data_IF_777158697720
#
_entry.id   IF_777158697720
#
_cell.length_a   1.000
_cell.length_b   1.000
_cell.length_c   1.000
_cell.angle_alpha   90.00
_cell.angle_beta   90.00
_cell.angle_gamma   90.00
#
_symmetry.space_group_name_H-M   'P 1'
#
loop_
_entity.id
_entity.type
_entity.pdbx_description
1 polymer ?
#
# COMPACT_ATOMS: atom_id res chain seq x y z
N UNK A 1 -8.23 9.76 7.46
CA UNK A 1 -8.60 11.23 7.08
C UNK A 1 -10.06 11.97 8.05
N UNK A 2 -11.24 11.29 8.42
CA UNK A 2 -11.89 12.07 9.30
C UNK A 2 -11.04 12.83 10.55
N UNK A 3 -9.89 12.19 11.11
CA UNK A 3 -9.28 12.31 11.96
C UNK A 3 -7.84 13.26 11.63
N UNK A 4 -7.46 13.84 10.47
CA UNK A 4 -6.31 14.61 10.54
C UNK A 4 -6.56 16.11 10.57
N UNK A 5 -7.52 16.43 10.92
CA UNK A 5 -7.54 17.98 11.47
C UNK A 5 -7.60 18.08 12.60
N UNK A 6 -7.27 17.17 13.39
CA UNK A 6 -7.27 16.42 14.83
C UNK A 6 -8.31 15.99 15.64
N UNK A 7 -8.51 15.86 16.97
CA UNK A 7 -9.03 14.86 17.45
C UNK A 7 -10.06 15.27 17.90
N UNK A 8 -11.12 14.27 17.54
CA UNK A 8 -13.15 14.39 17.69
C UNK A 8 -13.82 13.45 18.13
N UNK A 9 -15.03 13.88 18.47
CA UNK A 9 -15.67 12.99 19.22
C UNK A 9 -16.91 12.08 18.44
N UNK A 10 -17.42 11.01 18.73
CA UNK A 10 -18.11 10.66 17.76
C UNK A 10 -18.85 11.11 17.19
N UNK A 11 -19.81 11.63 17.55
CA UNK A 11 -20.75 12.65 17.34
C UNK A 11 -19.94 13.60 15.85
N UNK A 12 -18.86 14.43 15.76
CA UNK A 12 -17.98 15.11 15.25
C UNK A 12 -17.69 14.09 13.68
N UNK A 13 -17.44 12.52 13.60
CA UNK A 13 -16.98 11.91 13.22
C UNK A 13 -18.44 11.45 12.80
N UNK A 14 -19.12 11.29 13.00
CA UNK A 14 -20.28 10.95 12.45
C UNK A 14 -20.78 12.06 11.61
N UNK A 15 -20.82 13.08 11.84
CA UNK A 15 -21.16 14.35 10.83
C UNK A 15 -20.26 14.50 9.77
N UNK A 16 -19.03 14.34 9.62
CA UNK A 16 -18.40 14.09 7.77
C UNK A 16 -18.62 13.14 7.55
N UNK A 17 -18.86 11.82 8.30
CA UNK A 17 -18.80 10.43 7.61
C UNK A 17 -20.14 9.98 7.11
N UNK A 18 -21.07 10.70 7.56
CA UNK A 18 -22.60 9.62 7.77
C UNK A 18 -22.83 8.60 8.52
N UNK A 19 -21.34 7.73 8.94
CA UNK A 19 -21.93 6.56 9.14
C UNK A 19 -22.45 6.93 10.67
N UNK A 20 -23.13 5.19 11.30
CA UNK A 20 -24.01 5.48 12.57
C UNK A 20 -23.53 5.78 14.02
N UNK A 21 -23.57 6.59 14.83
CA UNK A 21 -22.72 6.78 16.27
C UNK A 21 -22.80 5.47 16.64
N UNK A 22 -23.68 4.73 16.73
CA UNK A 22 -23.40 3.32 17.48
C UNK A 22 -22.11 2.63 16.86
N UNK A 23 -22.14 2.56 15.44
CA UNK A 23 -21.03 1.71 15.08
C UNK A 23 -19.86 2.55 15.14
N UNK A 24 -20.06 3.72 14.69
CA UNK A 24 -18.65 4.82 14.59
C UNK A 24 -17.69 4.58 16.41
N UNK A 25 -18.54 4.12 17.38
CA UNK A 25 -18.42 4.12 18.81
C UNK A 25 -17.84 2.57 18.79
N UNK A 26 -18.18 1.62 18.43
CA UNK A 26 -17.64 0.47 18.45
C UNK A 26 -16.37 0.20 17.78
N UNK A 27 -16.61 0.42 16.11
CA UNK A 27 -15.03 1.01 15.77
C UNK A 27 -13.87 1.63 15.95
N UNK A 28 -14.10 2.83 16.60
CA UNK A 28 -13.42 3.67 17.04
C UNK A 28 -12.80 3.04 18.30
N UNK A 29 -13.53 2.92 19.13
CA UNK A 29 -13.21 1.71 20.52
C UNK A 29 -12.15 0.56 20.35
N UNK A 30 -12.52 0.02 19.36
CA UNK A 30 -11.59 -1.24 18.40
C UNK A 30 -10.45 -1.06 18.23
N UNK A 31 -10.21 0.30 17.63
CA UNK A 31 -8.88 0.81 17.07
C UNK A 31 -8.09 1.16 18.09
N UNK A 32 -8.93 2.03 19.08
CA UNK A 32 -8.08 1.94 19.80
C UNK A 32 -7.68 0.67 20.54
N UNK A 33 -8.01 -0.07 20.88
CA UNK A 33 -7.70 -1.20 21.54
C UNK A 33 -6.78 -2.15 20.58
N UNK A 34 -6.30 -1.65 19.20
CA UNK A 34 -5.43 -2.05 18.39
C UNK A 34 -4.46 -1.17 18.42
N UNK A 35 -4.35 -0.19 19.20
CA UNK A 35 -3.46 1.03 19.49
C UNK A 35 -3.60 2.06 17.71
N UNK A 36 -4.33 1.76 16.74
CA UNK A 36 -4.20 2.55 15.45
C UNK A 36 -4.84 3.86 16.20
N UNK A 37 -5.78 4.55 17.17
CA UNK A 37 -6.28 5.41 17.91
C UNK A 37 -5.81 5.66 19.53
N UNK A 38 -6.52 6.75 19.41
CA UNK A 38 -6.40 7.28 21.09
C UNK A 38 -7.31 8.02 21.60
N UNK A 39 -7.90 7.77 22.20
CA UNK A 39 -9.26 8.38 23.36
C UNK A 39 -8.59 8.86 24.31
N UNK A 40 -9.21 10.18 24.88
CA UNK A 40 -9.22 11.02 25.95
C UNK A 40 -9.94 11.07 26.69
N UNK A 41 -9.67 11.79 27.93
CA UNK A 41 -11.29 11.65 29.16
C UNK A 41 -12.36 12.08 28.57
N UNK A 42 -11.99 13.00 28.15
CA UNK A 42 -13.33 13.91 27.21
C UNK A 42 -14.10 12.89 26.01
N UNK A 43 -13.74 12.20 25.45
CA UNK A 43 -14.15 10.91 24.90
C UNK A 43 -13.59 11.25 23.47
N UNK A 44 -12.60 12.12 23.10
CA UNK A 44 -11.98 12.50 21.65
C UNK A 44 -11.49 11.48 21.27
N UNK A 45 -11.52 11.17 20.06
CA UNK A 45 -10.46 10.05 19.10
C UNK A 45 -9.30 10.73 18.81
N UNK A 46 -7.86 10.59 18.33
CA UNK A 46 -7.07 10.74 17.53
C UNK A 46 -6.14 10.08 17.45
N UNK A 47 -5.67 10.12 16.00
CA UNK A 47 -4.81 8.89 15.44
C UNK A 47 -3.47 9.35 16.29
N UNK A 48 -3.13 8.05 16.45
CA UNK A 48 -1.50 7.52 16.39
C UNK A 48 -0.47 8.43 15.80
N UNK A 49 0.93 8.19 15.81
CA UNK A 49 1.64 9.14 14.93
C UNK A 49 1.71 7.94 13.85
N UNK A 50 2.20 6.62 13.92
CA UNK A 50 1.70 5.70 13.02
C UNK A 50 0.37 5.61 12.13
N UNK A 51 -0.84 5.82 12.56
CA UNK A 51 -1.81 6.22 11.78
C UNK A 51 -1.89 7.58 11.12
N UNK A 52 -1.56 8.27 11.67
CA UNK A 52 -0.93 10.10 10.95
C UNK A 52 -0.32 9.66 10.08
N UNK A 53 1.27 9.05 10.21
CA UNK A 53 1.53 8.45 8.93
C UNK A 53 1.74 7.92 7.84
N UNK A 54 1.02 6.88 8.25
CA UNK A 54 0.45 5.59 7.28
C UNK A 54 -0.96 5.30 6.61
N UNK A 55 -2.06 6.04 7.70
CA UNK A 55 -3.51 5.30 6.94
C UNK A 55 -4.24 7.15 6.78
N UNK A 56 -3.59 7.60 6.41
CA UNK A 56 -4.09 8.97 5.85
C UNK A 56 -3.64 9.18 4.52
N UNK A 57 -4.84 9.35 3.23
CA UNK A 57 -4.75 9.01 2.11
C UNK A 57 -4.04 10.27 1.17
N UNK A 58 -3.50 11.29 1.75
CA UNK A 58 -2.71 11.86 1.22
C UNK A 58 -1.22 11.94 1.59
N UNK A 59 -0.75 11.17 2.56
CA UNK A 59 0.44 11.15 2.85
C UNK A 59 1.42 10.48 2.22
N UNK A 60 2.32 11.12 1.44
CA UNK A 60 3.27 10.19 0.97
C UNK A 60 3.53 8.74 1.07
N UNK A 61 3.80 8.72 2.53
CA UNK A 61 3.76 7.28 2.84
C UNK A 61 2.37 6.15 3.18
N UNK A 62 1.85 6.54 2.94
CA UNK A 62 0.06 6.27 2.71
C UNK A 62 0.30 4.52 2.29
N UNK A 63 -0.13 3.51 3.04
CA UNK A 63 -0.81 2.60 2.80
C UNK A 63 -2.57 2.24 3.26
N UNK A 64 -3.49 3.60 3.22
CA UNK A 64 -4.45 3.30 2.96
C UNK A 64 -5.47 2.88 1.83
N UNK A 65 -4.80 2.98 0.72
CA UNK A 65 -5.03 2.59 -0.16
C UNK A 65 -4.65 1.24 -0.96
N UNK A 66 -3.56 0.41 -0.09
CA UNK A 66 -3.84 -0.86 -0.20
C UNK A 66 -4.82 -1.48 0.41
N UNK A 67 -5.45 -1.33 1.28
CA UNK A 67 -5.89 -2.27 2.48
C UNK A 67 -7.89 -1.66 1.35
N UNK A 68 -7.80 -1.24 0.98
CA UNK A 68 -9.14 -0.54 -0.21
C UNK A 68 -9.29 -1.84 -0.97
N UNK A 69 -7.89 -1.67 -1.92
CA UNK A 69 -7.82 -2.84 -2.98
C UNK A 69 -7.76 -3.85 -2.94
N UNK A 70 -7.48 -4.76 -1.35
CA UNK A 70 -6.62 -5.50 -1.31
C UNK A 70 -7.75 -6.53 -0.42
N UNK A 71 -8.65 -5.98 0.44
CA UNK A 71 -9.72 -6.54 1.18
C UNK A 71 -10.79 -7.56 0.54
N UNK A 72 -11.17 -6.62 -0.72
CA UNK A 72 -12.38 -6.94 -1.30
C UNK A 72 -11.94 -8.50 -2.19
N UNK A 73 -10.39 -8.82 -2.42
CA UNK A 73 -9.81 -9.87 -2.86
C UNK A 73 -9.65 -10.89 -2.38
N UNK A 74 -8.66 -10.39 -0.66
CA UNK A 74 -8.37 -11.26 0.34
C UNK A 74 -9.43 -12.00 0.74
N UNK A 75 -10.64 -10.97 0.89
CA UNK A 75 -11.88 -12.06 1.76
C UNK A 75 -12.65 -13.15 0.54
N UNK A 76 -12.75 -12.56 -0.34
CA UNK A 76 -13.35 -13.95 -1.44
C UNK A 76 -12.26 -14.86 -1.36
N UNK A 77 -10.79 -14.90 -1.41
CA UNK A 77 -9.90 -15.84 -1.55
C UNK A 77 -9.55 -16.67 -0.29
N UNK A 78 -9.28 -16.01 1.05
CA UNK A 78 -8.62 -16.41 2.57
C UNK A 78 -10.00 -17.32 2.83
N UNK A 79 -11.66 -17.20 2.26
CA UNK A 79 -12.81 -17.78 3.03
C UNK A 79 -12.55 -19.13 2.15
N UNK A 80 -12.12 -19.37 1.35
CA UNK A 80 -11.54 -20.68 0.29
C UNK A 80 -10.22 -21.04 0.93
N UNK A 81 -9.62 -20.68 2.33
CA UNK A 81 -8.36 -21.20 2.63
C UNK A 81 -7.90 -22.93 2.39
N UNK A 82 -9.19 -23.23 3.09
CA UNK A 82 -9.35 -25.19 3.10
C UNK A 82 -8.94 -25.61 1.95
N UNK A 83 -10.10 -25.15 0.74
CA UNK A 83 -10.22 -25.13 -0.46
C UNK A 83 -8.26 -25.55 -1.03
N UNK A 84 -7.74 -24.40 -0.93
CA UNK A 84 -6.49 -24.38 -1.52
C UNK A 84 -5.43 -25.24 -0.71
N UNK A 85 -5.70 -25.52 0.59
CA UNK A 85 -5.09 -26.50 1.18
C UNK A 85 -4.97 -28.04 0.69
N UNK A 86 -6.51 -28.24 0.22
CA UNK A 86 -6.70 -29.56 -0.25
C UNK A 86 -6.21 -29.82 -1.47
N UNK A 87 -6.27 -29.26 -2.22
CA UNK A 87 -6.02 -29.51 -3.52
C UNK A 87 -4.61 -28.78 -3.77
N UNK A 88 -3.86 -28.30 -3.00
CA UNK A 88 -2.51 -27.81 -3.29
C UNK A 88 -2.77 -26.52 -4.47
N UNK A 89 -3.37 -25.96 -4.77
CA UNK A 89 -3.56 -24.81 -5.74
C UNK A 89 -4.18 -23.55 -5.34
N UNK A 90 -3.93 -22.53 -6.18
CA UNK A 90 -4.57 -20.99 -5.78
C UNK A 90 -5.74 -20.78 -6.11
N UNK A 91 -6.67 -20.27 -5.05
CA UNK A 91 -8.28 -20.07 -5.11
C UNK A 91 -8.41 -19.44 -6.43
N UNK A 92 -7.76 -18.12 -6.72
CA UNK A 92 -7.50 -17.30 -7.83
C UNK A 92 -6.22 -17.71 -8.23
N UNK A 93 -5.75 -18.23 -9.69
CA UNK A 93 -4.61 -17.56 -10.32
C UNK A 93 -4.52 -16.43 -11.26
N UNK A 94 -3.64 -15.43 -10.79
CA UNK A 94 -3.72 -14.06 -11.56
C UNK A 94 -2.07 -13.91 -12.06
N UNK A 95 -1.46 -15.48 -12.75
CA UNK A 95 -0.03 -15.17 -12.98
C UNK A 95 -0.20 -14.99 -14.96
N UNK A 96 -1.25 -15.17 -15.37
CA UNK A 96 -1.81 -15.04 -16.72
C UNK A 96 -1.96 -13.77 -17.22
N UNK A 97 -1.35 -12.97 -18.27
CA UNK A 97 -0.98 -11.93 -18.55
C UNK A 97 -2.37 -10.96 -18.47
N UNK A 98 -3.99 -11.59 -19.14
CA UNK A 98 -5.02 -11.05 -19.11
C UNK A 98 -5.66 -10.41 -17.95
N UNK A 99 -5.93 -11.81 -17.05
CA UNK A 99 -6.37 -11.43 -15.56
C UNK A 99 -5.49 -10.85 -14.57
N UNK A 100 -4.05 -11.15 -15.12
CA UNK A 100 -3.35 -10.60 -14.01
C UNK A 100 -3.31 -8.82 -14.46
N UNK A 101 -3.57 -8.63 -15.51
CA UNK A 101 -2.96 -7.13 -15.83
C UNK A 101 -3.82 -6.48 -15.11
N UNK A 102 -5.41 -6.52 -15.38
CA UNK A 102 -6.25 -6.45 -14.87
C UNK A 102 -6.49 -6.38 -12.88
N UNK A 103 -5.82 -7.46 -12.45
CA UNK A 103 -5.52 -7.20 -11.05
C UNK A 103 -4.34 -6.00 -10.63
N UNK A 104 -3.36 -5.97 -11.22
CA UNK A 104 -1.88 -5.68 -10.60
C UNK A 104 -2.26 -4.25 -10.82
N UNK A 105 -2.88 -3.80 -12.22
CA UNK A 105 -2.93 -2.43 -12.38
C UNK A 105 -3.17 -1.80 -11.41
N UNK A 106 -4.82 -1.97 -10.96
CA UNK A 106 -4.96 -1.54 -9.66
C UNK A 106 -4.09 -1.38 -8.11
N UNK A 107 -3.62 -2.58 -7.92
CA UNK A 107 -2.81 -3.10 -6.57
C UNK A 107 -0.89 -2.13 -6.80
N UNK A 108 -0.74 -1.96 -8.28
CA UNK A 108 0.91 -1.66 -8.05
C UNK A 108 0.99 -0.20 -7.56
N UNK A 109 0.38 1.05 -8.04
CA UNK A 109 0.81 2.56 -7.21
C UNK A 109 0.84 2.15 -6.07
N UNK A 110 -0.53 1.28 -5.47
CA UNK A 110 -0.94 1.12 -3.84
C UNK A 110 0.07 0.37 -2.64
N UNK A 111 1.04 0.02 -3.79
CA UNK A 111 2.18 -0.56 -2.98
C UNK A 111 3.21 -0.38 -3.34
N UNK A 112 3.52 0.66 -3.76
CA UNK A 112 4.59 1.74 -3.91
C UNK A 112 5.36 1.84 -2.92
N UNK A 113 4.82 2.71 -1.74
CA UNK A 113 4.99 2.82 0.02
C UNK A 113 5.85 2.00 0.22
N UNK A 114 5.30 0.54 0.32
CA UNK A 114 5.70 -0.80 0.81
C UNK A 114 7.57 -0.97 0.01
N UNK A 115 7.33 -0.81 -0.88
CA UNK A 115 8.27 -1.08 -1.91
C UNK A 115 9.47 0.23 -1.92
N UNK A 116 9.28 1.07 -1.87
CA UNK A 116 9.86 2.21 -2.03
C UNK A 116 11.24 2.47 -1.30
N UNK A 117 11.18 2.23 0.28
CA UNK A 117 12.38 2.08 1.04
C UNK A 117 13.02 1.31 0.81
N UNK A 118 12.68 -0.34 0.74
CA UNK A 118 13.44 -1.03 0.06
C UNK A 118 14.37 -0.91 -0.74
N UNK A 119 13.98 -0.70 -1.85
CA UNK A 119 14.14 0.20 -3.12
C UNK A 119 15.22 0.71 -3.00
N UNK A 120 15.23 1.84 -2.07
CA UNK A 120 16.14 3.00 -1.72
C UNK A 120 17.57 2.35 -1.34
N UNK A 121 17.01 1.38 0.12
CA UNK A 121 18.10 0.42 0.61
C UNK A 121 19.09 -0.34 -0.28
N UNK A 122 18.46 -0.76 -1.12
CA UNK A 122 19.20 -1.65 -2.37
C UNK A 122 19.95 -0.65 -2.93
N UNK A 123 19.59 0.57 -3.57
CA UNK A 123 20.28 1.11 -4.15
C UNK A 123 22.10 1.64 -3.90
N UNK A 124 21.13 2.00 -2.19
CA UNK A 124 22.41 2.10 -1.35
C UNK A 124 23.29 1.21 -0.80
N UNK A 125 22.99 0.26 -0.96
CA UNK A 125 23.85 -0.79 -0.73
C UNK A 125 24.37 -1.34 -1.84
N UNK A 126 24.22 -1.24 -2.74
CA UNK A 126 24.77 -1.49 -4.20
C UNK A 126 25.67 -0.71 -4.32
N UNK A 127 25.88 0.91 -4.09
CA UNK A 127 26.37 1.75 -3.73
C UNK A 127 25.88 2.55 -5.21
N UNK A 128 25.20 2.92 -6.07
CA UNK A 128 24.54 3.28 -6.92
C UNK A 128 25.60 4.73 -7.55
N UNK A 129 25.16 5.58 -5.75
CA UNK A 129 25.44 6.85 -6.03
C UNK A 129 26.87 6.73 -6.18
N UNK A 130 27.97 6.02 -6.62
CA UNK A 130 29.07 6.23 -6.12
C UNK A 130 29.58 5.56 -7.75
N UNK A 131 28.96 5.25 -8.89
CA UNK A 131 28.98 4.52 -9.81
C UNK A 131 29.93 5.47 -11.03
N UNK A 132 30.95 5.32 -10.84
CA UNK A 132 31.90 5.98 -12.20
C UNK A 132 31.13 6.06 -13.82
N UNK A 133 30.64 4.70 -14.06
CA UNK A 133 30.26 4.24 -15.41
C UNK A 133 28.89 3.97 -15.82
N UNK A 134 28.29 3.86 -16.99
CA UNK A 134 27.26 3.37 -16.82
C UNK A 134 26.90 2.29 -16.31
N UNK A 135 25.86 2.42 -15.49
CA UNK A 135 24.89 1.72 -15.00
C UNK A 135 23.87 1.07 -15.79
N UNK A 136 23.90 -0.49 -15.84
CA UNK A 136 22.19 -1.06 -17.13
C UNK A 136 21.88 -1.74 -15.78
N UNK A 137 20.46 -1.27 -15.79
CA UNK A 137 19.71 -2.32 -14.67
C UNK A 137 18.48 -2.77 -15.86
N UNK A 138 17.95 -3.96 -15.14
CA UNK A 138 17.00 -4.89 -16.16
C UNK A 138 16.08 -5.02 -14.78
N UNK A 139 14.63 -4.26 -14.69
CA UNK A 139 13.81 -5.00 -14.13
C UNK A 139 12.58 -5.71 -14.39
N UNK A 140 12.28 -6.66 -14.39
CA UNK A 140 11.67 -7.71 -14.62
C UNK A 140 10.48 -8.16 -13.77
N UNK A 141 9.33 -7.86 -14.01
CA UNK A 141 7.88 -7.99 -13.61
C UNK A 141 7.92 -6.48 -12.82
N UNK A 142 8.33 -5.30 -13.78
CA UNK A 142 8.46 -4.19 -13.27
C UNK A 142 7.01 -3.56 -12.41
N UNK A 143 6.17 -4.03 -12.92
CA UNK A 143 4.77 -3.38 -11.71
C UNK A 143 4.90 -2.12 -12.33
N UNK A 144 4.78 -1.08 -10.81
CA UNK A 144 4.96 0.33 -10.70
C UNK A 144 6.07 0.62 -11.30
N UNK A 145 7.17 -0.24 -11.92
CA UNK A 145 8.83 0.59 -12.05
C UNK A 145 9.17 1.05 -10.79
N UNK A 146 9.36 0.88 -9.71
CA UNK A 146 9.50 1.65 -8.58
C UNK A 146 10.93 1.10 -8.24
N UNK A 147 11.01 -0.07 -8.43
CA UNK A 147 12.42 -0.79 -7.87
C UNK A 147 13.62 0.05 -9.02
N UNK A 148 12.86 -0.33 -9.89
CA UNK A 148 14.68 0.38 -11.22
C UNK A 148 14.40 1.95 -11.01
N UNK A 149 12.95 3.27 -10.56
CA UNK A 149 12.95 3.93 -10.49
C UNK A 149 13.96 4.68 -9.19
N UNK A 150 13.81 3.82 -8.50
CA UNK A 150 14.73 4.12 -7.23
C UNK A 150 15.83 3.88 -7.37
N UNK A 151 16.28 3.16 -8.26
CA UNK A 151 18.08 3.16 -8.19
C UNK A 151 18.10 4.22 -9.24
N UNK A 152 17.52 4.57 -10.53
CA UNK A 152 17.43 5.53 -11.17
C UNK A 152 18.11 7.00 -10.44
N UNK A 153 17.39 7.52 -9.41
CA UNK A 153 16.97 8.58 -8.47
C UNK A 153 18.43 8.73 -7.84
N UNK A 154 19.38 7.60 -7.72
CA UNK A 154 20.23 7.83 -7.20
C UNK A 154 21.34 8.27 -8.17
N UNK A 155 21.64 8.58 -9.03
CA UNK A 155 22.71 8.18 -10.52
C UNK A 155 22.19 8.49 -12.06
N UNK A 156 22.67 9.72 -12.51
CA UNK A 156 21.89 9.59 -13.89
C UNK A 156 22.47 8.96 -14.71
N UNK A 157 23.46 8.22 -14.00
CA UNK A 157 24.57 6.89 -14.98
C UNK A 157 23.28 5.84 -14.91
N UNK A 158 21.94 5.71 -14.58
CA UNK A 158 22.03 4.03 -14.49
C UNK A 158 20.44 4.47 -15.69
N UNK A 159 20.75 3.38 -16.51
CA UNK A 159 19.76 3.14 -17.22
C UNK A 159 18.90 1.66 -16.91
N UNK A 160 17.27 2.25 -16.77
CA UNK A 160 16.91 0.91 -16.32
C UNK A 160 16.00 0.51 -17.76
N UNK A 161 15.62 -1.08 -18.06
CA UNK A 161 14.79 -1.25 -18.91
C UNK A 161 13.83 -1.96 -18.10
N UNK A 162 12.92 -1.42 -17.95
CA UNK A 162 11.71 -2.42 -17.46
C UNK A 162 10.98 -3.32 -18.34
N UNK A 163 10.60 -4.82 -18.21
CA UNK A 163 10.20 -5.24 -18.58
C UNK A 163 8.87 -5.98 -17.74
N UNK A 164 7.85 -5.60 -18.46
CA UNK A 164 6.71 -6.49 -18.03
C UNK A 164 5.29 -6.77 -18.84
N UNK A 165 4.04 -7.46 -18.54
CA UNK A 165 2.97 -7.15 -20.14
C UNK A 165 2.78 -5.77 -20.44
N UNK A 166 2.18 -6.14 -21.61
CA UNK A 166 1.95 -5.17 -22.27
C UNK A 166 1.15 -3.64 -21.40
N UNK A 167 0.17 -4.48 -21.10
CA UNK A 167 -0.59 -3.60 -20.00
C UNK A 167 -0.42 -3.07 -19.11
N UNK A 168 0.56 -3.25 -18.72
CA UNK A 168 1.44 -3.42 -17.00
C UNK A 168 2.37 -1.64 -17.57
N UNK A 169 2.59 -1.63 -18.87
CA UNK A 169 3.68 -0.45 -18.81
C UNK A 169 2.95 0.81 -18.71
N UNK A 170 2.01 0.98 -19.16
CA UNK A 170 1.49 2.39 -18.95
C UNK A 170 1.52 2.86 -17.68
N UNK A 171 1.38 1.71 -16.38
CA UNK A 171 1.51 2.16 -14.81
C UNK A 171 2.94 1.92 -13.96
N UNK A 172 4.10 1.70 -15.46
CA UNK A 172 5.50 1.35 -14.65
C UNK A 172 6.11 2.78 -15.04
#
# INVERSE_FOLDING_TARGET
DALESGAKTVEQVNKQTGASVRGLRAIMDALVGLELLKKDRKGKYSLTPESEAFLISNKPGTVAGFFSSILPQLNSRWLRLSDAVRDGRPVVAVNEETEGTEFFSQLVENIIPMSYGGAQKLADHLKVSKTKDELRVLDLAAGSGIWGIALAEKSPRVRVAAVDWAGMIPTT
#
